data_IF_386160267388
#
_entry.id   IF_386160267388
#
_cell.length_a   1.000
_cell.length_b   1.000
_cell.length_c   1.000
_cell.angle_alpha   90.00
_cell.angle_beta   90.00
_cell.angle_gamma   90.00
#
_symmetry.space_group_name_H-M   'P 1'
#
loop_
_entity.id
_entity.type
_entity.pdbx_description
1 polymer ?
#
# COMPACT_ATOMS: atom_id res chain seq x y z
N UNK A 1 10.95 4.15 4.02
CA UNK A 1 10.16 3.85 4.05
C UNK A 1 9.08 4.36 3.21
N UNK A 2 8.38 5.70 2.95
CA UNK A 2 7.78 6.24 1.84
C UNK A 2 7.24 5.27 0.55
N UNK A 3 8.70 5.06 -0.12
CA UNK A 3 8.30 4.44 -1.46
C UNK A 3 8.32 2.60 -1.37
N UNK A 4 8.08 2.05 -0.20
CA UNK A 4 7.68 0.41 0.22
C UNK A 4 6.06 0.75 0.31
N UNK A 5 5.80 1.84 1.12
CA UNK A 5 4.79 2.61 1.50
C UNK A 5 3.55 2.53 0.82
N UNK A 6 4.55 2.90 -0.67
CA UNK A 6 3.72 3.29 -2.01
C UNK A 6 3.73 2.49 -2.91
N UNK A 7 4.74 1.37 -2.78
CA UNK A 7 4.80 -0.09 -3.74
C UNK A 7 3.84 -0.91 -2.58
N UNK A 8 2.95 -0.71 -1.65
CA UNK A 8 1.96 -1.84 -1.60
C UNK A 8 0.62 -1.53 -1.83
N UNK A 9 0.93 0.19 -1.80
CA UNK A 9 -0.43 0.29 -2.91
C UNK A 9 -0.74 -0.01 -3.99
N UNK A 10 0.31 0.29 -4.81
CA UNK A 10 0.63 0.61 -6.25
C UNK A 10 0.21 -1.13 -6.31
N UNK A 11 0.74 -1.92 -5.85
CA UNK A 11 0.25 -3.53 -6.13
C UNK A 11 -0.88 -4.03 -5.77
N UNK A 12 -1.75 -3.72 -4.36
CA UNK A 12 -2.94 -3.40 -4.08
C UNK A 12 -3.88 -2.82 -5.40
N UNK A 13 -3.37 -2.03 -6.06
CA UNK A 13 -4.32 -1.35 -6.67
C UNK A 13 -3.52 -1.87 -8.38
N UNK A 14 -3.18 -2.76 -8.46
CA UNK A 14 -2.17 -3.33 -9.82
C UNK A 14 -3.26 -3.43 -11.21
N UNK A 15 -4.72 -3.79 -10.83
CA UNK A 15 -5.45 -3.86 -12.24
C UNK A 15 -5.84 -2.65 -12.76
N UNK A 16 -5.50 -0.95 -12.18
CA UNK A 16 -5.80 -0.04 -12.46
C UNK A 16 -4.15 0.54 -13.19
N UNK A 17 -3.52 -0.34 -13.40
CA UNK A 17 -2.05 0.17 -13.98
C UNK A 17 -2.02 -0.57 -15.44
N UNK A 18 -1.37 0.40 -16.25
CA UNK A 18 -1.41 -0.33 -18.10
C UNK A 18 0.44 -0.92 -17.75
N UNK A 19 0.73 -1.59 -16.53
CA UNK A 19 2.31 -2.40 -16.91
C UNK A 19 2.47 -3.46 -15.52
N UNK A 20 2.86 -4.31 -15.80
CA UNK A 20 3.14 -5.91 -15.00
C UNK A 20 3.72 -5.33 -13.67
N UNK A 21 3.22 -5.70 -12.53
CA UNK A 21 4.19 -5.79 -11.15
C UNK A 21 4.34 -7.61 -10.77
N UNK A 22 5.31 -7.40 -9.97
CA UNK A 22 5.76 -8.65 -9.70
C UNK A 22 5.64 -8.26 -7.99
N UNK A 23 5.61 -9.29 -7.16
CA UNK A 23 5.61 -9.25 -5.57
C UNK A 23 6.93 -9.70 -5.70
N UNK A 24 8.01 -9.02 -4.25
CA UNK A 24 9.69 -9.49 -4.61
C UNK A 24 9.90 -11.20 -3.84
N UNK A 25 10.94 -11.88 -4.90
CA UNK A 25 11.19 -12.86 -4.51
C UNK A 25 12.06 -13.38 -3.32
N UNK A 26 12.70 -14.37 -3.17
CA UNK A 26 13.20 -14.79 -1.72
C UNK A 26 14.63 -13.66 -1.38
N UNK A 27 15.23 -13.84 -3.01
CA UNK A 27 16.72 -12.94 -2.86
C UNK A 27 15.88 -11.43 -2.71
N UNK A 28 15.56 -11.07 -3.10
CA UNK A 28 14.98 -9.69 -3.09
C UNK A 28 14.59 -9.35 -1.63
N UNK A 29 13.81 -10.27 -1.15
CA UNK A 29 13.13 -9.94 0.03
C UNK A 29 14.50 -10.18 1.04
N UNK A 30 15.61 -10.74 0.90
CA UNK A 30 16.82 -10.87 2.06
C UNK A 30 17.10 -9.45 1.84
N UNK A 31 17.53 -9.49 0.42
CA UNK A 31 18.24 -7.84 0.11
C UNK A 31 17.58 -6.74 0.73
N UNK A 32 16.08 -6.78 0.45
CA UNK A 32 15.29 -5.35 1.32
C UNK A 32 15.51 -5.71 2.90
N UNK A 33 15.36 -6.58 3.55
CA UNK A 33 15.60 -7.16 4.95
C UNK A 33 17.57 -6.24 5.32
N UNK A 34 18.04 -6.86 4.31
CA UNK A 34 19.64 -6.30 5.10
C UNK A 34 19.88 -5.07 4.79
N UNK A 35 19.08 -3.91 3.68
CA UNK A 35 19.08 -2.79 3.61
C UNK A 35 17.98 -1.30 4.13
N UNK A 36 16.87 -2.21 4.68
CA UNK A 36 16.04 -1.64 5.20
C UNK A 36 15.22 -2.40 6.41
N UNK A 37 16.16 -2.77 7.50
CA UNK A 37 15.93 -4.03 8.92
C UNK A 37 14.59 -3.47 9.52
N UNK A 38 13.69 -4.59 9.62
CA UNK A 38 12.57 -4.59 9.55
C UNK A 38 11.56 -3.96 8.67
N UNK A 39 11.60 -4.20 7.49
CA UNK A 39 11.11 -4.68 6.03
C UNK A 39 10.28 -5.78 6.50
N UNK A 40 10.73 -7.15 6.56
CA UNK A 40 10.40 -7.98 6.48
C UNK A 40 9.15 -8.16 7.69
N UNK A 41 9.33 -7.80 8.47
CA UNK A 41 8.31 -8.14 9.67
C UNK A 41 6.87 -7.28 9.51
N UNK A 42 7.13 -6.04 8.89
CA UNK A 42 6.01 -5.68 7.47
C UNK A 42 5.21 -5.70 6.80
N UNK A 43 5.80 -5.37 5.50
CA UNK A 43 6.13 -5.49 3.57
C UNK A 43 6.01 -6.92 3.55
N UNK A 44 7.27 -7.96 4.04
CA UNK A 44 7.51 -9.05 3.96
C UNK A 44 6.84 -10.12 4.14
N UNK A 45 5.63 -10.09 5.23
CA UNK A 45 4.68 -10.68 5.95
C UNK A 45 3.17 -10.15 5.18
N UNK A 46 3.00 -9.02 4.62
CA UNK A 46 2.00 -8.65 3.72
C UNK A 46 1.86 -9.47 2.71
N UNK A 47 2.85 -9.66 1.68
CA UNK A 47 3.28 -10.07 0.11
C UNK A 47 3.61 -11.54 0.68
N UNK A 48 3.85 -12.06 1.91
CA UNK A 48 3.52 -13.88 1.77
C UNK A 48 2.23 -13.48 1.91
N UNK A 49 1.02 -13.22 2.63
CA UNK A 49 -0.13 -13.38 2.96
C UNK A 49 -0.92 -13.27 1.59
N UNK A 50 -0.44 -12.24 0.89
CA UNK A 50 -1.16 -12.17 -0.54
C UNK A 50 -1.20 -12.88 -1.69
N UNK A 51 0.42 -13.84 -1.29
CA UNK A 51 0.64 -14.62 -2.44
C UNK A 51 0.33 -15.88 -1.98
N UNK A 52 -0.20 -16.48 -0.43
CA UNK A 52 -0.79 -17.35 -0.08
C UNK A 52 -2.33 -17.16 -0.55
N UNK A 53 -3.14 -16.05 -0.71
CA UNK A 53 -4.39 -15.90 -0.88
C UNK A 53 -4.27 -16.04 -2.35
N UNK A 54 -3.23 -16.11 -3.31
CA UNK A 54 -3.31 -15.92 -4.79
C UNK A 54 -3.35 -15.11 -5.76
N UNK A 55 -2.78 -13.93 -5.24
CA UNK A 55 -3.10 -12.44 -5.82
C UNK A 55 -2.31 -12.67 -7.14
N UNK A 56 -1.56 -13.36 -7.64
CA UNK A 56 -0.95 -13.84 -9.07
C UNK A 56 -2.00 -14.44 -10.00
N UNK A 57 -2.19 -15.35 -9.26
CA UNK A 57 -3.55 -16.73 -9.98
C UNK A 57 -4.82 -15.84 -10.22
N UNK A 58 -5.33 -15.82 -11.43
CA UNK A 58 -6.59 -15.23 -11.73
C UNK A 58 -7.54 -15.96 -11.75
N UNK A 59 -7.51 -17.43 -11.01
CA UNK A 59 -9.00 -18.23 -10.40
C UNK A 59 -9.08 -17.67 -9.39
N UNK A 60 -8.51 -17.23 -8.25
CA UNK A 60 -8.35 -17.04 -7.11
C UNK A 60 -9.52 -15.86 -6.79
N UNK A 61 -10.29 -15.32 -7.50
CA UNK A 61 -11.08 -14.38 -7.14
C UNK A 61 -10.37 -12.87 -6.23
N UNK A 62 -9.15 -13.24 -5.87
CA UNK A 62 -8.51 -12.26 -4.79
C UNK A 62 -7.57 -11.07 -5.84
N UNK A 63 -7.66 -9.70 -5.39
CA UNK A 63 -7.15 -8.91 -5.34
C UNK A 63 -6.49 -8.03 -4.17
N UNK A 64 -5.15 -7.52 -3.95
CA UNK A 64 -4.79 -7.00 -2.40
C UNK A 64 -5.52 -6.19 -2.14
N UNK A 65 -6.79 -5.51 -2.93
CA UNK A 65 -7.18 -4.24 -2.27
C UNK A 65 -8.65 -5.10 -1.30
N UNK A 66 -8.53 -5.73 -1.68
CA UNK A 66 -9.67 -6.59 -0.80
C UNK A 66 -9.39 -6.56 1.23
N UNK A 67 -7.90 -6.91 0.63
CA UNK A 67 -7.18 -6.76 1.75
C UNK A 67 -7.71 -5.94 2.67
N UNK A 68 -7.06 -4.39 2.15
CA UNK A 68 -7.00 -3.31 2.68
C UNK A 68 -7.88 -3.07 3.33
N UNK A 69 -9.79 -3.26 2.73
CA UNK A 69 -10.98 -3.36 2.98
C UNK A 69 -11.12 -4.25 3.99
N UNK A 70 -10.66 -5.52 3.88
CA UNK A 70 -11.13 -6.41 4.62
C UNK A 70 -10.38 -5.88 6.08
N UNK A 71 -9.21 -5.57 6.35
CA UNK A 71 -8.57 -5.22 7.23
C UNK A 71 -8.89 -3.94 7.66
N UNK A 72 -9.80 -3.16 7.41
CA UNK A 72 -9.76 -1.38 8.09
C UNK A 72 -8.94 -0.88 7.60
N UNK A 73 -8.42 -0.43 6.57
CA UNK A 73 -6.71 0.20 6.15
C UNK A 73 -7.49 1.18 4.99
N UNK A 74 -8.22 1.97 5.12
CA UNK A 74 -8.37 3.28 4.03
C UNK A 74 -7.29 3.71 3.43
N UNK A 75 -7.30 3.39 2.03
CA UNK A 75 -6.43 3.89 1.01
C UNK A 75 -6.97 5.65 1.07
N UNK A 76 -6.58 6.62 1.28
CA UNK A 76 -6.67 8.05 0.93
C UNK A 76 -5.72 8.29 -0.14
N UNK A 77 -6.21 9.60 -0.90
CA UNK A 77 -5.81 10.10 -2.04
C UNK A 77 -5.38 11.92 -1.60
N UNK A 78 -4.21 12.04 -1.10
CA UNK A 78 -4.18 13.74 -0.64
C UNK A 78 -4.55 14.86 -2.03
N UNK A 79 -5.21 15.68 -1.56
CA UNK A 79 -5.60 16.72 -2.26
C UNK A 79 -4.93 17.52 -3.00
N UNK A 80 -4.03 17.37 -2.71
CA UNK A 80 -2.65 18.82 -3.08
C UNK A 80 -2.21 17.69 -4.32
N UNK A 81 -1.37 16.61 -3.64
CA UNK A 81 -0.21 16.17 -4.59
C UNK A 81 -0.46 15.10 -5.30
N UNK A 82 -1.83 14.41 -4.99
CA UNK A 82 -2.39 13.20 -5.64
C UNK A 82 -1.26 12.00 -5.22
N UNK A 83 -0.79 11.96 -4.22
CA UNK A 83 -0.14 10.93 -3.77
C UNK A 83 -1.35 10.12 -2.90
N UNK A 84 -1.16 8.77 -2.85
CA UNK A 84 -2.05 7.85 -2.18
C UNK A 84 -1.39 7.45 -1.01
N UNK A 85 -2.20 7.41 0.21
CA UNK A 85 -1.23 7.06 1.59
C UNK A 85 -2.28 6.36 2.28
N UNK A 86 -1.73 5.64 3.53
CA UNK A 86 -2.73 4.62 4.09
C UNK A 86 -2.42 5.03 5.64
N UNK A 87 -2.94 5.85 6.05
CA UNK A 87 -2.14 5.94 7.86
C UNK A 87 -2.18 5.29 8.67
N UNK A 88 -3.02 4.07 8.34
CA UNK A 88 -3.06 3.13 9.66
C UNK A 88 -2.28 2.06 9.41
N UNK A 89 -1.38 1.57 8.20
CA UNK A 89 -0.22 0.89 7.94
C UNK A 89 1.27 1.49 7.26
N UNK A 90 1.20 2.48 7.14
CA UNK A 90 1.88 2.72 6.24
C UNK A 90 3.27 3.24 7.00
N UNK A 91 4.69 2.88 7.23
CA UNK A 91 5.96 3.00 8.30
C UNK A 91 6.24 4.41 8.08
N UNK A 92 6.08 5.27 6.84
CA UNK A 92 6.23 7.13 6.59
C UNK A 92 5.49 7.27 7.07
N UNK A 93 5.77 8.94 7.27
CA UNK A 93 5.10 9.60 7.87
C UNK A 93 3.49 9.97 6.40
N UNK A 94 2.42 9.80 7.12
CA UNK A 94 1.40 10.13 6.69
C UNK A 94 0.04 10.38 7.19
N UNK A 95 0.32 11.26 7.98
CA UNK A 95 -0.63 12.12 8.50
C UNK A 95 -1.96 12.51 7.90
N UNK A 96 -2.94 12.10 8.41
CA UNK A 96 -4.63 12.74 7.83
C UNK A 96 -4.95 13.77 8.87
N UNK A 97 -5.68 14.50 7.86
CA UNK A 97 -6.00 15.94 8.28
C UNK A 97 -7.40 15.44 6.82
N UNK A 98 -8.71 15.58 7.91
CA UNK A 98 -10.08 15.74 6.58
C UNK A 98 -10.55 17.07 7.12
N UNK A 99 -10.67 17.75 6.54
CA UNK A 99 -11.52 19.11 6.21
C UNK A 99 -13.09 18.84 5.17
N UNK A 100 -13.90 19.42 5.97
CA UNK A 100 -14.98 19.51 4.95
C UNK A 100 -15.44 21.12 5.03
N UNK A 101 -15.27 22.03 3.90
CA UNK A 101 -15.28 22.93 2.81
C UNK A 101 -16.34 22.81 2.27
N UNK A 102 -17.21 23.89 1.83
CA UNK A 102 -18.71 24.03 1.46
C UNK A 102 -18.88 22.51 0.90
N UNK A 103 -19.44 21.87 2.34
CA UNK A 103 -20.13 20.27 1.69
C UNK A 103 -19.33 19.44 0.84
N UNK A 104 -18.02 19.25 0.81
CA UNK A 104 -16.71 19.07 -0.03
C UNK A 104 -16.02 18.29 1.10
N UNK A 105 -15.55 17.06 1.16
CA UNK A 105 -14.41 16.41 1.70
C UNK A 105 -12.99 16.57 1.10
N UNK A 106 -12.17 16.87 1.62
CA UNK A 106 -10.49 17.29 1.40
C UNK A 106 -9.88 16.19 2.22
N UNK A 107 -9.45 15.19 1.83
CA UNK A 107 -7.76 14.48 2.52
C UNK A 107 -6.57 14.95 2.30
N UNK A 108 -5.88 14.96 3.42
CA UNK A 108 -4.44 15.91 3.21
C UNK A 108 -3.36 14.81 4.17
N UNK A 109 -2.23 14.87 3.18
CA UNK A 109 -1.34 14.15 4.00
C UNK A 109 -0.14 14.85 4.68
N UNK A 110 0.10 15.76 4.93
CA UNK A 110 1.70 17.09 5.46
C UNK A 110 0.40 18.08 5.75
N UNK A 111 1.81 18.68 6.21
CA UNK A 111 1.12 20.06 7.03
C UNK A 111 1.38 21.29 5.85
N UNK A 112 2.44 20.68 4.72
CA UNK A 112 3.05 21.67 3.65
C UNK A 112 2.17 21.94 2.08
#
# INVERSE_FOLDING_TARGET
WAHHDLFLIAYALWPTGFFRLTLPTAEEAEWFEANYPGWHEHYGKIYEEWRARGCEDPSSGFIPLMWFIENNHPIYIDRVSQVPFCPSLCKGASTLRVHELNGKKHSFSDDW
#
